data_IF_129034236047
#
_entry.id   IF_129034236047
#
_cell.length_a   1.000
_cell.length_b   1.000
_cell.length_c   1.000
_cell.angle_alpha   90.00
_cell.angle_beta   90.00
_cell.angle_gamma   90.00
#
_symmetry.space_group_name_H-M   'P 1'
#
loop_
_entity.id
_entity.type
_entity.pdbx_description
1 polymer ?
#
# COMPACT_ATOMS: atom_id res chain seq x y z
N UNK A 1 24.46 -11.66 0.07
CA UNK A 1 23.50 -11.48 0.93
C UNK A 1 23.86 -10.02 1.35
N UNK A 2 23.49 -8.84 0.84
CA UNK A 2 23.78 -7.67 1.46
C UNK A 2 24.37 -7.06 2.24
N UNK A 3 25.36 -6.19 2.66
CA UNK A 3 25.60 -5.54 3.54
C UNK A 3 24.66 -4.78 4.64
N UNK A 4 24.07 -4.40 4.30
CA UNK A 4 22.58 -3.81 4.97
C UNK A 4 21.79 -4.79 5.27
N UNK A 5 21.69 -5.74 4.66
CA UNK A 5 20.45 -6.84 5.12
C UNK A 5 20.96 -7.03 6.44
N UNK A 6 22.71 -7.27 6.53
CA UNK A 6 23.21 -8.13 7.88
C UNK A 6 23.09 -7.04 9.09
N UNK A 7 22.88 -5.80 8.61
CA UNK A 7 23.21 -4.80 9.87
C UNK A 7 21.64 -4.60 10.03
N UNK A 8 20.46 -4.80 9.30
CA UNK A 8 19.12 -4.82 9.39
C UNK A 8 18.79 -6.80 10.49
N UNK A 9 19.21 -7.35 10.20
CA UNK A 9 18.92 -8.60 10.74
C UNK A 9 19.39 -7.69 12.39
N UNK A 10 20.40 -7.79 12.88
CA UNK A 10 21.39 -7.76 13.94
C UNK A 10 20.64 -5.99 14.23
N UNK A 11 20.30 -5.23 14.02
CA UNK A 11 19.27 -4.20 14.53
C UNK A 11 18.33 -5.10 15.09
N UNK A 12 17.11 -5.73 14.10
CA UNK A 12 15.91 -6.17 14.87
C UNK A 12 16.09 -7.30 16.00
N UNK A 13 17.41 -7.58 16.16
CA UNK A 13 17.52 -8.76 17.48
C UNK A 13 17.84 -7.94 18.97
N UNK A 14 18.39 -6.81 18.70
CA UNK A 14 18.81 -5.92 19.58
C UNK A 14 17.91 -4.84 20.08
N UNK A 15 16.62 -4.39 19.47
CA UNK A 15 15.82 -3.24 19.97
C UNK A 15 16.70 -1.95 19.81
N UNK A 16 17.79 -1.82 19.37
CA UNK A 16 18.11 -0.39 20.10
C UNK A 16 17.60 0.70 18.64
N UNK A 17 17.51 2.01 19.04
CA UNK A 17 17.06 2.90 18.62
C UNK A 17 18.60 3.58 17.85
N UNK A 18 17.94 3.92 16.39
CA UNK A 18 19.36 3.82 15.86
C UNK A 18 18.56 5.01 14.86
N UNK A 19 19.73 6.13 14.03
CA UNK A 19 19.63 7.16 13.41
C UNK A 19 18.66 6.85 12.50
N UNK A 20 17.71 7.66 11.87
CA UNK A 20 16.53 7.29 10.76
C UNK A 20 16.74 7.11 9.89
N UNK A 21 16.36 6.32 8.92
CA UNK A 21 16.74 6.24 7.69
C UNK A 21 18.24 5.28 7.15
N UNK A 22 18.88 4.89 7.98
CA UNK A 22 19.96 3.80 7.50
C UNK A 22 19.50 2.29 6.80
N UNK A 23 18.17 2.23 6.83
CA UNK A 23 17.20 0.80 5.88
C UNK A 23 16.46 1.44 4.90
N UNK A 24 16.53 2.41 4.47
CA UNK A 24 15.75 3.03 3.56
C UNK A 24 15.58 2.28 2.27
N UNK A 25 17.33 1.97 1.93
CA UNK A 25 17.75 1.10 0.49
C UNK A 25 17.32 -0.32 0.77
N UNK A 26 16.83 -0.92 1.58
CA UNK A 26 16.75 -2.36 2.00
C UNK A 26 16.63 -3.18 0.53
N UNK A 27 15.58 -2.53 0.10
CA UNK A 27 14.66 -3.11 -1.39
C UNK A 27 14.85 -2.66 -2.55
N UNK A 28 16.26 -1.70 -2.46
CA UNK A 28 16.79 -1.28 -3.70
C UNK A 28 17.87 -1.94 -4.33
N UNK A 29 18.27 -1.42 -5.33
CA UNK A 29 19.58 -2.26 -6.77
C UNK A 29 19.22 -4.18 -6.55
N UNK A 30 18.33 -4.17 -7.36
CA UNK A 30 18.17 -5.59 -7.72
C UNK A 30 18.05 -6.88 -6.82
N UNK A 31 17.46 -6.14 -5.33
CA UNK A 31 16.71 -7.49 -4.67
C UNK A 31 16.73 -8.99 -4.96
N UNK A 32 17.17 -9.81 -4.96
CA UNK A 32 16.48 -11.09 -4.44
C UNK A 32 15.32 -12.14 -3.55
N UNK A 33 14.59 -12.76 -3.91
CA UNK A 33 13.64 -13.30 -3.72
C UNK A 33 14.05 -13.40 -2.27
N UNK A 34 15.25 -14.19 -1.99
CA UNK A 34 16.04 -14.93 -0.91
C UNK A 34 16.14 -13.79 0.39
N UNK A 35 16.70 -12.67 -0.37
CA UNK A 35 16.97 -11.48 0.43
C UNK A 35 15.97 -11.22 0.82
N UNK A 36 14.98 -10.20 0.13
CA UNK A 36 13.04 -10.25 0.47
C UNK A 36 13.06 -11.26 2.04
N UNK A 37 12.85 -12.87 0.99
CA UNK A 37 12.78 -13.66 2.22
C UNK A 37 13.51 -13.68 4.27
N UNK A 38 14.52 -13.02 3.61
CA UNK A 38 15.80 -12.95 4.50
C UNK A 38 15.38 -11.57 5.63
N UNK A 39 15.14 -10.43 4.86
CA UNK A 39 14.63 -8.69 5.14
C UNK A 39 13.21 -9.05 6.39
N UNK A 40 12.21 -9.83 5.85
CA UNK A 40 11.06 -10.39 6.80
C UNK A 40 11.37 -11.41 8.01
N UNK A 41 11.92 -11.89 7.70
CA UNK A 41 12.74 -13.16 9.54
C UNK A 41 12.37 -12.74 10.54
N UNK A 42 12.41 -11.41 10.73
CA UNK A 42 11.98 -11.23 12.31
C UNK A 42 10.89 -11.08 12.58
N UNK A 43 9.80 -11.30 12.05
CA UNK A 43 8.59 -10.77 12.10
C UNK A 43 7.47 -12.22 11.85
N UNK A 44 6.11 -12.08 12.82
CA UNK A 44 5.46 -13.27 13.51
C UNK A 44 4.84 -13.42 11.73
N UNK A 45 4.64 -12.59 10.92
CA UNK A 45 3.59 -12.38 9.41
C UNK A 45 4.73 -12.82 8.25
N UNK A 46 6.15 -12.89 8.16
CA UNK A 46 6.90 -13.06 7.42
C UNK A 46 6.61 -14.01 6.15
N UNK A 47 5.86 -14.81 6.03
CA UNK A 47 5.57 -15.66 4.99
C UNK A 47 4.68 -14.51 3.93
N UNK A 48 3.96 -14.00 4.45
CA UNK A 48 2.63 -13.15 3.85
C UNK A 48 3.59 -11.93 3.62
N UNK A 49 4.34 -11.22 4.11
CA UNK A 49 5.42 -9.80 4.04
C UNK A 49 5.76 -10.11 2.40
N UNK A 50 6.44 -11.26 2.97
CA UNK A 50 7.83 -11.75 1.75
C UNK A 50 6.91 -12.14 0.59
N UNK A 51 5.35 -12.71 0.44
CA UNK A 51 4.95 -13.53 -0.56
C UNK A 51 4.66 -11.88 -1.40
N UNK A 52 3.60 -11.02 -0.21
CA UNK A 52 3.16 -9.45 -0.63
C UNK A 52 4.48 -8.97 -1.56
N UNK A 53 5.37 -8.75 -1.04
CA UNK A 53 6.97 -7.73 -1.59
C UNK A 53 7.67 -8.51 -2.93
N UNK A 54 7.36 -10.25 -2.89
CA UNK A 54 8.13 -10.77 -4.05
C UNK A 54 7.17 -10.46 -4.92
N UNK A 55 5.80 -10.27 -5.22
CA UNK A 55 4.54 -10.08 -5.88
C UNK A 55 4.75 -8.51 -6.11
N UNK A 56 5.16 -7.76 -5.76
CA UNK A 56 5.19 -6.13 -5.36
C UNK A 56 6.04 -5.86 -6.53
N UNK A 57 7.64 -6.27 -5.90
CA UNK A 57 8.81 -6.50 -7.10
C UNK A 57 8.41 -6.87 -8.41
N UNK A 58 7.99 -8.28 -8.16
CA UNK A 58 7.75 -8.44 -9.82
C UNK A 58 6.81 -7.68 -10.51
N UNK A 59 5.64 -7.47 -9.88
CA UNK A 59 5.10 -6.54 -10.91
C UNK A 59 5.32 -5.55 -11.35
N UNK A 60 6.05 -4.50 -10.47
CA UNK A 60 6.35 -3.42 -10.48
C UNK A 60 7.55 -3.31 -11.91
N UNK A 61 8.52 -4.56 -11.89
CA UNK A 61 9.81 -4.72 -12.65
C UNK A 61 9.00 -4.81 -13.95
N UNK A 62 7.83 -5.76 -14.35
CA UNK A 62 6.95 -5.76 -15.59
C UNK A 62 6.24 -4.49 -15.84
N UNK A 63 6.37 -3.67 -15.17
CA UNK A 63 5.56 -2.48 -15.55
C UNK A 63 4.07 -2.39 -15.33
N UNK A 64 3.83 -3.46 -14.09
CA UNK A 64 2.13 -3.88 -14.17
C UNK A 64 1.83 -5.45 -14.80
N UNK A 65 0.44 -5.22 -14.67
CA UNK A 65 0.02 -5.84 -15.37
C UNK A 65 -1.21 -6.00 -16.79
N UNK A 66 -1.03 -6.14 -17.84
CA UNK A 66 -2.17 -5.52 -18.67
C UNK A 66 -3.00 -6.40 -18.70
N UNK A 67 -4.10 -5.99 -18.39
CA UNK A 67 -5.56 -6.65 -18.61
C UNK A 67 -6.32 -6.23 -19.48
N UNK A 68 -6.45 -7.41 -20.46
CA UNK A 68 -6.92 -7.77 -21.69
C UNK A 68 -8.13 -8.30 -21.80
N UNK A 69 -9.52 -8.17 -20.67
CA UNK A 69 -10.83 -8.39 -20.08
C UNK A 69 -11.72 -7.55 -21.03
N UNK A 70 -12.63 -8.00 -21.64
CA UNK A 70 -13.74 -6.91 -22.21
C UNK A 70 -14.49 -6.53 -20.90
N UNK A 71 -14.51 -6.87 -19.84
CA UNK A 71 -15.45 -6.69 -18.99
C UNK A 71 -14.14 -5.26 -17.89
N UNK A 72 -13.03 -4.89 -18.34
CA UNK A 72 -12.01 -4.15 -18.06
C UNK A 72 -12.76 -3.34 -16.48
N UNK A 73 -13.78 -2.25 -17.42
CA UNK A 73 -14.31 -1.21 -16.68
C UNK A 73 -15.34 -1.96 -15.51
N UNK A 74 -16.03 -2.71 -15.54
CA UNK A 74 -16.87 -3.42 -14.45
C UNK A 74 -15.99 -4.00 -13.88
N UNK A 75 -14.73 -4.72 -13.91
CA UNK A 75 -13.72 -5.13 -13.09
C UNK A 75 -13.18 -4.41 -12.23
N UNK A 76 -12.77 -3.16 -12.80
CA UNK A 76 -11.64 -2.24 -12.28
C UNK A 76 -12.95 -1.61 -11.43
N UNK A 77 -13.85 -1.37 -10.99
CA UNK A 77 -15.00 -0.93 -10.17
C UNK A 77 -15.01 -1.31 -9.59
N UNK A 78 -15.30 -2.73 -9.17
CA UNK A 78 -15.72 -3.93 -8.62
C UNK A 78 -14.47 -4.04 -7.60
N UNK A 79 -13.02 -4.39 -7.95
CA UNK A 79 -11.93 -3.85 -7.24
C UNK A 79 -12.31 -2.96 -5.94
N UNK A 80 -12.57 -1.46 -6.53
CA UNK A 80 -12.60 -0.33 -6.03
C UNK A 80 -13.99 -0.49 -4.96
N UNK A 81 -15.03 -0.73 -5.28
CA UNK A 81 -16.20 -1.27 -4.45
C UNK A 81 -15.62 -2.22 -3.50
N UNK A 82 -15.15 -3.14 -3.50
CA UNK A 82 -14.79 -4.47 -2.18
C UNK A 82 -13.33 -3.82 -1.23
N UNK A 83 -12.71 -2.75 -1.66
CA UNK A 83 -11.75 -2.16 -1.13
C UNK A 83 -12.26 -1.14 -0.25
N UNK A 84 -13.12 -0.73 -1.03
CA UNK A 84 -14.00 0.28 -0.04
C UNK A 84 -14.96 -0.09 1.10
N UNK A 85 -15.66 -1.33 0.70
CA UNK A 85 -16.15 -1.54 1.72
C UNK A 85 -15.49 -2.72 2.68
N UNK A 86 -14.30 -3.05 2.75
CA UNK A 86 -13.37 -3.47 3.41
C UNK A 86 -12.35 -2.23 4.24
N UNK A 87 -12.43 -0.82 3.98
CA UNK A 87 -12.49 -0.06 4.71
C UNK A 87 -13.22 0.64 5.34
N UNK A 88 -14.34 0.32 5.64
CA UNK A 88 -15.40 0.98 5.88
C UNK A 88 -15.95 0.41 7.16
N UNK A 89 -15.35 -0.94 7.72
CA UNK A 89 -15.34 -1.56 8.99
C UNK A 89 -14.38 -0.65 9.93
N UNK A 90 -12.95 -0.59 9.06
CA UNK A 90 -12.06 0.47 9.84
C UNK A 90 -12.36 1.68 10.02
N UNK A 91 -12.48 2.10 9.71
CA UNK A 91 -13.79 3.80 9.75
C UNK A 91 -14.96 3.98 10.48
N UNK A 92 -15.78 2.99 10.14
CA UNK A 92 -16.78 3.26 11.21
C UNK A 92 -16.66 3.35 12.45
N UNK A 93 -16.86 4.51 13.10
CA UNK A 93 -17.06 4.76 14.52
C UNK A 93 -15.55 4.95 15.14
N UNK A 94 -14.96 5.22 14.60
CA UNK A 94 -13.60 5.91 14.47
C UNK A 94 -13.49 7.79 13.96
N UNK A 95 -13.28 8.12 15.25
CA UNK A 95 -13.42 9.56 15.86
C UNK A 95 -12.50 10.34 14.75
N UNK A 96 -11.39 9.90 14.26
CA UNK A 96 -10.79 10.58 13.18
C UNK A 96 -11.49 10.88 11.51
N UNK A 97 -12.59 9.83 11.66
CA UNK A 97 -13.29 9.79 9.76
C UNK A 97 -14.41 10.91 10.33
N UNK A 98 -15.02 11.39 11.29
CA UNK A 98 -15.98 11.98 11.45
C UNK A 98 -16.71 13.05 10.80
N UNK A 99 -15.80 14.06 10.22
CA UNK A 99 -15.66 15.11 9.05
C UNK A 99 -15.46 14.73 7.99
N UNK A 100 -15.46 13.04 7.83
CA UNK A 100 -15.54 12.95 6.31
C UNK A 100 -16.30 12.07 5.78
N UNK A 101 -16.62 12.36 4.74
CA UNK A 101 -18.11 11.55 3.70
C UNK A 101 -17.53 10.24 3.23
N UNK A 102 -18.05 9.20 3.77
CA UNK A 102 -17.80 7.55 3.09
C UNK A 102 -18.30 7.69 1.82
N UNK A 103 -17.57 6.97 0.71
CA UNK A 103 -17.67 7.53 -0.93
C UNK A 103 -19.10 6.18 -1.04
N UNK A 104 -19.79 6.35 -1.46
CA UNK A 104 -20.44 5.38 -2.01
C UNK A 104 -20.78 5.14 -3.41
N UNK A 105 -20.43 6.21 -4.63
CA UNK A 105 -20.86 6.36 -5.84
C UNK A 105 -19.33 5.90 -6.68
N UNK A 106 -19.06 5.50 -7.71
CA UNK A 106 -18.62 5.12 -8.46
C UNK A 106 -18.65 5.61 -10.23
N UNK A 107 -17.56 6.57 -10.50
CA UNK A 107 -17.51 6.82 -11.59
C UNK A 107 -16.53 6.52 -12.86
N UNK A 108 -16.57 6.27 -13.36
CA UNK A 108 -16.02 6.21 -14.46
C UNK A 108 -15.51 7.59 -15.62
N UNK A 109 -14.07 7.86 -15.51
CA UNK A 109 -13.64 8.57 -16.34
C UNK A 109 -12.66 8.29 -17.50
N UNK A 110 -12.85 8.67 -18.34
CA UNK A 110 -12.53 8.07 -19.74
C UNK A 110 -10.56 8.96 -19.88
N UNK A 111 -10.56 10.11 -18.64
CA UNK A 111 -9.23 10.86 -18.99
C UNK A 111 -8.25 10.38 -17.73
N UNK A 112 -7.56 9.48 -18.10
CA UNK A 112 -6.21 8.96 -16.89
C UNK A 112 -6.05 10.26 -16.27
N UNK A 113 -5.56 11.46 -17.05
CA UNK A 113 -4.91 12.50 -16.37
C UNK A 113 -5.96 13.85 -15.37
N UNK A 114 -6.79 13.61 -15.80
CA UNK A 114 -7.81 14.00 -15.37
C UNK A 114 -8.05 13.58 -14.00
N UNK A 115 -8.52 12.63 -13.56
CA UNK A 115 -8.60 11.53 -12.36
C UNK A 115 -7.31 11.54 -11.46
N UNK A 116 -5.96 11.62 -12.48
CA UNK A 116 -4.63 11.38 -11.82
C UNK A 116 -4.53 12.96 -11.15
N UNK A 117 -4.86 14.29 -11.56
CA UNK A 117 -4.81 15.49 -10.98
C UNK A 117 -5.83 15.32 -9.71
N UNK A 118 -6.87 14.96 -10.09
CA UNK A 118 -7.73 15.12 -9.10
C UNK A 118 -7.61 14.25 -7.36
N UNK A 119 -6.53 13.40 -7.41
CA UNK A 119 -5.69 12.73 -6.09
C UNK A 119 -5.49 13.99 -5.40
N UNK A 120 -4.90 14.50 -5.71
CA UNK A 120 -4.46 16.17 -4.34
C UNK A 120 -5.88 16.76 -3.87
N UNK A 121 -7.02 16.45 -4.36
CA UNK A 121 -8.08 16.43 -3.17
C UNK A 121 -8.70 15.72 -2.49
N UNK A 122 -8.03 14.33 -2.98
CA UNK A 122 -8.34 13.21 -2.54
C UNK A 122 -8.34 13.38 -0.34
N UNK A 123 -9.05 14.15 0.12
CA UNK A 123 -9.20 13.91 1.34
C UNK A 123 -9.03 12.65 2.15
N UNK A 124 -9.79 11.48 1.52
CA UNK A 124 -10.70 10.58 2.35
C UNK A 124 -9.06 9.62 1.96
N UNK A 125 -8.81 9.71 1.37
CA UNK A 125 -7.37 8.55 0.56
C UNK A 125 -6.67 8.89 1.92
N UNK A 126 -5.99 10.47 1.45
CA UNK A 126 -5.10 11.12 2.61
C UNK A 126 -4.81 10.43 4.27
N UNK A 127 -6.49 11.26 5.28
CA UNK A 127 -6.49 10.82 5.94
C UNK A 127 -6.41 9.55 6.33
N UNK A 128 -7.31 8.06 5.45
CA UNK A 128 -6.99 7.30 5.81
C UNK A 128 -5.54 6.58 6.15
N UNK A 129 -4.66 7.01 5.06
CA UNK A 129 -3.35 6.73 5.19
C UNK A 129 -2.82 7.54 6.81
N UNK A 130 -2.90 8.44 7.11
CA UNK A 130 -2.43 8.69 7.77
C UNK A 130 -2.99 8.20 9.62
N UNK A 131 -4.04 7.68 9.58
CA UNK A 131 -4.96 7.10 10.27
C UNK A 131 -4.16 5.73 10.36
N UNK A 132 -3.89 4.70 9.48
CA UNK A 132 -2.85 4.16 9.24
C UNK A 132 -1.76 3.74 9.77
N UNK A 133 -1.25 4.74 9.01
CA UNK A 133 0.15 5.35 9.42
C UNK A 133 0.24 5.50 11.11
N UNK A 134 -0.05 6.69 11.35
CA UNK A 134 -0.28 6.98 13.53
C UNK A 134 -0.48 6.31 14.23
N UNK A 135 -1.23 5.60 13.51
CA UNK A 135 -2.15 4.59 14.80
C UNK A 135 -1.94 3.24 14.71
N UNK A 136 -1.10 2.88 13.53
CA UNK A 136 -0.57 1.20 13.47
C UNK A 136 -0.05 1.19 12.76
N UNK A 137 1.27 2.14 12.63
CA UNK A 137 2.43 1.50 12.86
C UNK A 137 3.69 1.90 13.77
N UNK A 138 3.14 3.06 14.10
CA UNK A 138 3.83 3.89 15.14
C UNK A 138 4.61 3.23 16.28
N UNK A 139 4.78 2.21 16.76
CA UNK A 139 5.19 1.56 18.37
C UNK A 139 6.19 0.92 18.22
N UNK A 140 6.64 0.18 17.68
CA UNK A 140 8.01 -0.44 17.13
C UNK A 140 9.31 0.09 16.78
N UNK A 141 10.11 0.62 16.83
CA UNK A 141 11.36 0.88 16.31
C UNK A 141 11.79 0.04 14.65
N UNK A 142 11.57 -1.29 14.80
CA UNK A 142 11.81 -1.99 13.45
C UNK A 142 10.84 -2.01 12.67
N UNK A 143 9.40 -1.96 12.80
CA UNK A 143 8.17 -1.82 12.50
C UNK A 143 8.21 -0.59 11.57
N UNK A 144 9.03 0.66 12.53
CA UNK A 144 9.01 1.96 11.52
C UNK A 144 10.26 1.84 10.72
N UNK A 145 11.44 1.61 10.79
CA UNK A 145 12.32 1.93 9.90
C UNK A 145 11.85 0.93 8.57
N UNK A 146 11.12 -0.30 8.67
CA UNK A 146 10.69 -1.02 7.79
C UNK A 146 9.42 -0.59 7.16
N UNK A 147 8.60 0.23 7.39
CA UNK A 147 7.88 1.48 6.95
C UNK A 147 8.35 1.81 6.25
N UNK A 148 9.51 2.82 6.35
CA UNK A 148 10.32 4.05 5.61
C UNK A 148 10.83 3.12 4.51
N UNK A 149 11.43 1.97 4.50
CA UNK A 149 12.14 1.45 3.68
C UNK A 149 10.80 0.96 2.61
N UNK A 150 10.09 0.52 2.96
CA UNK A 150 8.91 0.04 1.83
C UNK A 150 8.36 1.17 1.13
N UNK A 151 7.80 2.70 2.24
CA UNK A 151 7.88 3.95 1.51
C UNK A 151 8.48 4.07 0.59
N UNK A 152 10.03 4.13 0.94
CA UNK A 152 10.78 4.60 -0.45
C UNK A 152 11.12 4.05 -1.72
N UNK A 153 10.62 2.63 -1.04
CA UNK A 153 9.88 2.51 -3.06
C UNK A 153 8.71 2.15 -3.56
N UNK A 154 7.81 2.47 -2.83
CA UNK A 154 5.98 2.57 -3.30
C UNK A 154 6.00 4.01 -2.96
N UNK A 155 5.60 4.20 -4.36
CA UNK A 155 5.26 5.99 -5.02
C UNK A 155 3.61 6.55 -4.84
N UNK A 156 2.90 5.40 -4.57
CA UNK A 156 1.38 5.59 -3.91
C UNK A 156 1.63 4.62 -2.56
N UNK A 157 0.75 5.39 -1.72
CA UNK A 157 0.26 4.94 -0.64
C UNK A 157 -0.09 3.75 0.15
N UNK A 158 -1.56 3.08 -1.40
CA UNK A 158 -1.86 1.99 -1.22
C UNK A 158 -0.77 0.85 -1.54
N UNK A 159 -0.14 1.08 -2.32
CA UNK A 159 0.95 0.29 -2.71
C UNK A 159 1.77 -0.23 -0.66
N UNK A 160 2.14 0.63 -0.33
CA UNK A 160 3.11 1.15 1.00
C UNK A 160 1.87 0.03 1.89
N UNK A 161 0.49 0.44 2.11
CA UNK A 161 -0.89 -0.31 2.80
C UNK A 161 -0.86 -1.41 2.57
N UNK A 162 -0.81 -2.38 1.01
CA UNK A 162 -0.59 -3.49 0.69
C UNK A 162 0.35 -4.17 1.30
N UNK A 163 2.03 -3.68 1.27
CA UNK A 163 2.97 -4.31 1.27
C UNK A 163 2.61 -4.49 2.90
N UNK A 164 2.46 -3.40 4.12
CA UNK A 164 2.47 -3.13 5.51
C UNK A 164 1.32 -3.73 5.99
N UNK A 165 0.01 -4.30 5.43
CA UNK A 165 -0.94 -4.59 5.82
C UNK A 165 -0.74 -5.89 6.89
N UNK A 166 -0.22 -6.71 6.82
CA UNK A 166 0.60 -8.19 7.70
C UNK A 166 0.62 -7.93 9.05
N UNK A 167 1.43 -6.68 9.12
CA UNK A 167 2.01 -5.81 10.22
C UNK A 167 0.66 -5.10 11.00
N UNK A 168 -0.33 -4.77 10.78
CA UNK A 168 -1.08 -3.79 11.46
C UNK A 168 -2.52 -4.56 11.77
N UNK A 169 -3.01 -4.49 12.76
CA UNK A 169 -4.22 -4.93 13.49
C UNK A 169 -5.66 -4.58 12.84
N UNK A 170 -5.78 -4.33 11.31
CA UNK A 170 -7.04 -3.76 10.68
C UNK A 170 -7.41 -5.14 9.68
N UNK A 171 -9.34 -4.88 9.38
CA UNK A 171 -9.51 -5.66 8.63
C UNK A 171 -9.71 -5.71 7.15
N UNK A 172 -9.19 -4.20 6.42
CA UNK A 172 -8.72 -3.89 5.11
C UNK A 172 -6.71 -4.61 4.90
N UNK A 173 -7.77 -5.06 3.88
CA UNK A 173 -6.19 -6.20 3.21
C UNK A 173 -5.68 -5.12 2.25
N UNK A 174 -6.52 -4.72 1.99
CA UNK A 174 -5.76 -3.70 0.67
C UNK A 174 -5.22 -4.59 -0.79
N UNK A 175 -5.95 -5.33 -1.04
CA UNK A 175 -5.36 -6.36 -1.59
C UNK A 175 -5.78 -6.26 -2.85
N UNK A 176 -7.87 -5.53 -2.61
CA UNK A 176 -7.81 -5.17 -3.75
C UNK A 176 -8.14 -4.03 -4.73
N UNK A 177 -7.22 -2.62 -4.07
CA UNK A 177 -6.66 -1.57 -4.42
C UNK A 177 -5.53 -2.09 -4.96
N UNK A 178 -4.92 -3.19 -4.71
CA UNK A 178 -3.67 -3.57 -5.15
C UNK A 178 -3.53 -4.18 -6.70
N UNK A 179 -5.19 -5.07 -6.92
CA UNK A 179 -4.99 -5.91 -8.02
C UNK A 179 -5.54 -4.49 -9.09
N UNK A 180 -6.11 -3.32 -8.58
CA UNK A 180 -6.95 -2.34 -9.12
C UNK A 180 -5.70 -1.20 -9.98
N UNK A 181 -4.22 -0.95 -9.07
CA UNK A 181 -3.68 -0.25 -9.11
C UNK A 181 -2.60 -0.64 -10.34
N UNK A 182 -1.90 -1.89 -9.70
CA UNK A 182 -0.81 -3.13 -10.79
C UNK A 182 -1.55 -3.32 -12.25
N UNK A 183 -2.66 -2.71 -12.47
CA UNK A 183 -3.66 -3.06 -14.15
C UNK A 183 -3.27 -1.71 -14.12
N UNK A 184 -3.21 -0.51 -13.90
CA UNK A 184 -2.60 0.61 -14.48
C UNK A 184 -3.88 1.42 -13.81
N UNK A 185 -4.82 1.14 -12.95
CA UNK A 185 -5.83 2.53 -12.63
C UNK A 185 -5.36 3.33 -11.82
N UNK A 186 -5.70 4.55 -11.84
CA UNK A 186 -5.66 5.38 -10.50
C UNK A 186 -7.18 6.16 -10.52
N UNK A 187 -7.59 6.52 -9.03
CA UNK A 187 -8.76 7.03 -8.52
C UNK A 187 -8.31 8.10 -7.49
N UNK A 188 -9.44 8.81 -7.45
CA UNK A 188 -9.93 9.79 -6.53
C UNK A 188 -11.37 9.79 -5.83
N UNK A 189 -11.39 9.94 -4.55
CA UNK A 189 -12.20 10.45 -3.98
C UNK A 189 -12.87 11.72 -3.96
N UNK A 190 -13.64 12.20 -4.55
CA UNK A 190 -14.24 13.86 -4.46
C UNK A 190 -15.55 13.62 -3.66
N UNK A 191 -16.01 14.27 -2.67
CA UNK A 191 -17.26 14.46 -1.59
C UNK A 191 -17.87 12.39 -1.32
N UNK A 192 -18.91 12.19 -2.11
CA UNK A 192 -18.72 10.64 -1.99
C UNK A 192 -18.72 9.81 -2.98
N UNK A 193 -18.18 10.30 -3.83
CA UNK A 193 -17.52 9.81 -4.95
C UNK A 193 -16.29 9.32 -5.46
N UNK A 194 -16.19 7.99 -5.81
CA UNK A 194 -14.99 7.46 -6.45
C UNK A 194 -14.41 7.55 -8.00
N UNK A 195 -13.73 8.66 -8.54
CA UNK A 195 -13.74 8.47 -9.62
C UNK A 195 -12.78 7.55 -10.12
N UNK A 196 -12.85 6.70 -11.21
CA UNK A 196 -11.86 6.10 -11.48
C UNK A 196 -11.46 6.12 -12.96
N UNK A 197 -10.16 6.33 -13.41
CA UNK A 197 -10.09 5.46 -14.69
C UNK A 197 -8.40 4.64 -14.49
N UNK A 198 -7.84 4.47 -16.23
CA UNK A 198 -7.11 3.29 -16.30
C UNK A 198 -6.31 3.56 -17.55
N UNK A 199 -4.75 3.13 -17.30
CA UNK A 199 -4.53 3.26 -18.66
C UNK A 199 -4.86 2.16 -19.75
N UNK A 200 -5.41 2.54 -21.17
CA UNK A 200 -5.85 2.44 -21.80
C UNK A 200 -4.11 1.39 -22.69
#
# INVERSE_FOLDING_TARGET
>A
MKTIIKDWLEFCEVDRITRRGLYNTLFMDNISEKEVNTIFEPFKNKKELSFRMNRYLNDWRKGGIIDNTDNKNIQMRDFLKSDFEERKVDIENVSFFNDIVFPTNYEYNDSYDEVHKMVMSDEFSQEFNDYFREKKINENPKTYELYRAISYISKHYSYTQYLFQPLVNMNYTANHIYEFLIRGGVYAVIDDTVFYSFKK
#
